data_IF_244248128156
#
_entry.id   IF_244248128156
#
_cell.length_a   1.000
_cell.length_b   1.000
_cell.length_c   1.000
_cell.angle_alpha   90.00
_cell.angle_beta   90.00
_cell.angle_gamma   90.00
#
_symmetry.space_group_name_H-M   'P 1'
#
loop_
_entity.id
_entity.type
_entity.pdbx_description
1 polymer ?
#
# COMPACT_ATOMS: atom_id res chain seq x y z
N UNK A 1 20.54 9.72 -4.25
CA UNK A 1 20.22 10.86 -5.88
C UNK A 1 18.46 10.77 -5.23
N UNK A 2 18.17 12.21 -5.36
CA UNK A 2 17.20 13.38 -5.37
C UNK A 2 17.49 14.09 -4.33
N UNK A 3 17.35 15.69 -4.67
CA UNK A 3 17.06 16.60 -3.37
C UNK A 3 16.06 16.52 -2.03
N UNK A 4 14.92 15.67 -2.92
CA UNK A 4 14.23 15.96 -1.76
C UNK A 4 13.13 16.80 -1.84
N UNK A 5 12.66 17.48 -3.05
CA UNK A 5 11.91 18.56 -2.70
C UNK A 5 10.34 17.80 -3.51
N UNK A 6 9.49 18.85 -3.66
CA UNK A 6 8.72 18.99 -4.27
C UNK A 6 8.24 18.75 -5.42
N UNK A 7 9.53 19.09 -6.28
CA UNK A 7 9.66 19.28 -7.85
C UNK A 7 10.37 17.67 -8.07
N UNK A 8 9.26 17.17 -9.25
CA UNK A 8 9.78 15.70 -9.71
C UNK A 8 11.29 15.94 -10.24
N UNK A 9 12.53 15.15 -9.80
CA UNK A 9 13.90 15.32 -10.04
C UNK A 9 14.00 14.48 -11.35
N UNK A 10 12.89 13.94 -12.19
CA UNK A 10 13.10 13.07 -13.34
C UNK A 10 11.72 13.12 -13.77
N UNK A 11 11.87 13.31 -15.17
CA UNK A 11 10.91 12.98 -15.97
C UNK A 11 11.07 12.32 -17.07
N UNK A 12 9.79 11.40 -17.24
CA UNK A 12 9.62 10.44 -18.60
C UNK A 12 9.59 11.24 -20.12
N UNK A 13 11.11 10.48 -20.64
CA UNK A 13 10.99 11.59 -21.98
C UNK A 13 10.71 10.32 -23.23
N UNK A 14 11.12 10.61 -24.38
CA UNK A 14 11.51 9.29 -25.41
C UNK A 14 9.71 8.93 -25.98
N UNK A 15 9.03 9.71 -25.51
CA UNK A 15 7.60 9.78 -26.28
C UNK A 15 7.54 9.37 -27.87
N UNK A 16 8.66 10.27 -28.61
CA UNK A 16 8.80 9.79 -29.95
C UNK A 16 8.59 7.92 -30.39
N UNK A 17 8.74 7.31 -29.22
CA UNK A 17 9.09 5.71 -29.27
C UNK A 17 7.37 5.42 -28.50
N UNK A 18 6.63 6.14 -28.50
CA UNK A 18 4.93 5.25 -28.18
C UNK A 18 4.15 5.16 -28.70
N UNK A 19 3.66 3.88 -28.84
CA UNK A 19 2.68 2.98 -29.63
C UNK A 19 1.07 3.05 -28.91
N UNK A 20 0.23 3.70 -29.91
CA UNK A 20 -0.73 3.18 -29.35
C UNK A 20 -1.13 1.80 -29.88
N UNK A 21 -1.85 1.18 -28.86
CA UNK A 21 -2.29 -0.14 -28.55
C UNK A 21 -3.96 0.03 -28.66
N UNK A 22 -4.60 -0.38 -29.67
CA UNK A 22 -6.52 -0.58 -30.02
C UNK A 22 -6.58 -2.03 -29.66
N UNK A 23 -7.77 -2.65 -28.66
CA UNK A 23 -8.16 -3.89 -28.71
C UNK A 23 -8.48 -4.47 -29.56
N UNK A 24 -8.95 -4.07 -31.12
CA UNK A 24 -9.54 -4.65 -32.10
C UNK A 24 -8.29 -5.16 -33.44
N UNK A 25 -7.40 -4.62 -32.72
CA UNK A 25 -6.21 -4.88 -34.04
C UNK A 25 -5.23 -5.94 -33.62
N UNK A 26 -5.28 -6.94 -32.65
CA UNK A 26 -3.73 -7.41 -32.27
C UNK A 26 -3.45 -8.39 -33.31
N UNK A 27 -3.71 -8.37 -34.71
CA UNK A 27 -3.40 -9.38 -35.59
C UNK A 27 -2.47 -8.46 -36.60
N UNK A 28 -2.23 -7.07 -36.28
CA UNK A 28 -1.05 -6.58 -37.38
C UNK A 28 -0.03 -5.22 -36.40
N UNK A 29 0.72 -5.20 -35.30
CA UNK A 29 1.78 -4.42 -35.11
C UNK A 29 2.83 -4.95 -35.80
N UNK A 30 3.36 -4.01 -36.69
CA UNK A 30 4.53 -4.32 -37.65
C UNK A 30 6.05 -3.60 -36.84
N UNK A 31 6.06 -3.15 -35.69
CA UNK A 31 7.17 -3.31 -34.77
C UNK A 31 7.87 -4.84 -34.36
N UNK A 32 8.62 -5.37 -34.83
CA UNK A 32 9.21 -6.30 -34.49
C UNK A 32 10.42 -5.94 -34.18
N UNK A 33 10.87 -6.38 -32.78
CA UNK A 33 11.72 -6.34 -31.72
C UNK A 33 13.44 -7.01 -32.51
N UNK A 34 13.81 -7.21 -32.57
CA UNK A 34 14.76 -7.71 -33.18
C UNK A 34 15.47 -8.43 -31.58
N UNK A 35 15.50 -9.89 -32.00
CA UNK A 35 15.94 -10.74 -30.49
C UNK A 35 16.99 -10.45 -30.08
N UNK A 36 17.65 -9.79 -29.07
CA UNK A 36 18.55 -10.04 -28.53
C UNK A 36 18.72 -10.47 -27.00
N UNK A 37 19.89 -11.21 -27.00
CA UNK A 37 20.15 -12.06 -25.83
C UNK A 37 19.89 -12.22 -24.60
N UNK A 38 19.72 -10.95 -23.89
CA UNK A 38 19.47 -10.66 -22.59
C UNK A 38 18.16 -10.69 -21.74
N UNK A 39 17.86 -11.05 -21.12
CA UNK A 39 16.91 -11.35 -20.28
C UNK A 39 15.68 -10.14 -20.00
N UNK A 40 16.49 -8.33 -19.99
CA UNK A 40 16.03 -7.20 -20.11
C UNK A 40 15.65 -6.94 -21.43
N UNK A 41 15.41 -7.31 -22.77
CA UNK A 41 14.45 -6.88 -23.87
C UNK A 41 13.78 -7.50 -24.23
N UNK A 42 12.65 -6.73 -24.33
CA UNK A 42 11.30 -6.43 -24.65
C UNK A 42 11.14 -7.93 -25.44
N UNK A 43 10.34 -8.51 -25.65
CA UNK A 43 10.47 -9.41 -26.54
C UNK A 43 9.17 -9.00 -27.86
N UNK A 44 8.77 -8.17 -27.10
CA UNK A 44 7.28 -7.74 -28.07
C UNK A 44 6.39 -5.80 -27.27
N UNK A 45 5.77 -5.01 -28.07
CA UNK A 45 5.63 -3.97 -27.29
C UNK A 45 4.48 -4.50 -26.48
N UNK A 46 4.16 -3.95 -25.77
CA UNK A 46 2.76 -4.30 -24.71
C UNK A 46 2.93 -3.09 -23.69
N UNK A 47 1.99 -2.93 -22.45
CA UNK A 47 2.57 -2.53 -21.35
C UNK A 47 2.74 -2.90 -20.39
N UNK A 48 2.60 -4.38 -20.45
CA UNK A 48 3.00 -5.00 -19.51
C UNK A 48 4.71 -5.07 -19.31
N UNK A 49 5.32 -5.21 -21.09
CA UNK A 49 6.91 -5.40 -21.12
C UNK A 49 7.13 -3.84 -21.13
N UNK A 50 6.54 -2.59 -20.75
CA UNK A 50 6.74 -0.88 -20.64
C UNK A 50 6.95 -1.34 -18.46
N UNK A 51 5.90 -1.72 -18.10
CA UNK A 51 6.10 -2.07 -16.58
C UNK A 51 7.38 -3.21 -16.07
N UNK A 52 7.52 -4.22 -17.42
CA UNK A 52 9.12 -4.90 -16.64
C UNK A 52 10.44 -4.50 -16.89
N UNK A 53 10.21 -3.58 -18.39
CA UNK A 53 11.59 -2.59 -17.98
C UNK A 53 12.02 -1.78 -17.09
N UNK A 54 10.90 -0.92 -16.52
CA UNK A 54 10.66 -0.26 -15.65
C UNK A 54 11.28 -0.88 -13.98
N UNK A 55 10.64 -2.09 -14.03
CA UNK A 55 11.56 -3.33 -12.73
C UNK A 55 12.67 -2.98 -12.97
N UNK A 56 12.99 -3.84 -14.90
CA UNK A 56 14.81 -3.78 -14.10
C UNK A 56 15.40 -2.56 -14.01
N UNK A 57 14.91 -1.36 -14.61
CA UNK A 57 15.44 0.27 -14.27
C UNK A 57 15.63 0.15 -12.76
N UNK A 58 14.64 0.37 -12.30
CA UNK A 58 14.74 0.16 -10.84
C UNK A 58 15.67 -1.11 -10.12
N UNK A 59 15.43 -2.08 -10.82
CA UNK A 59 16.83 -3.22 -9.90
C UNK A 59 18.19 -2.76 -10.19
N UNK A 60 18.13 -2.21 -11.51
CA UNK A 60 19.97 -1.59 -11.83
C UNK A 60 19.97 -0.27 -10.70
N UNK A 61 19.19 0.37 -10.60
CA UNK A 61 19.48 1.52 -9.34
C UNK A 61 19.87 1.40 -7.89
N UNK A 62 19.23 0.20 -7.95
CA UNK A 62 19.27 -0.36 -6.30
C UNK A 62 20.49 -1.56 -6.38
N UNK A 63 20.86 -1.75 -7.67
CA UNK A 63 21.76 -2.66 -7.21
C UNK A 63 21.77 -4.29 -6.93
N UNK A 64 20.54 -4.52 -6.75
CA UNK A 64 20.10 -6.30 -7.59
C UNK A 64 19.79 -6.86 -8.62
N UNK A 65 19.87 -8.28 -8.62
CA UNK A 65 18.89 -8.53 -9.59
C UNK A 65 17.98 -9.55 -9.50
N UNK A 66 16.93 -9.46 -10.15
CA UNK A 66 15.74 -10.24 -10.37
C UNK A 66 15.57 -11.62 -10.64
N UNK A 67 15.85 -12.78 -10.19
CA UNK A 67 16.41 -13.97 -10.73
C UNK A 67 15.07 -14.42 -11.38
N UNK A 68 15.01 -15.48 -12.56
CA UNK A 68 14.03 -16.10 -13.47
C UNK A 68 13.24 -16.74 -12.53
N UNK A 69 13.06 -17.08 -11.12
CA UNK A 69 12.01 -17.31 -10.19
C UNK A 69 11.17 -16.14 -9.47
N UNK A 70 11.52 -14.95 -9.75
CA UNK A 70 11.09 -13.38 -9.54
C UNK A 70 11.62 -13.28 -8.06
N UNK A 71 12.53 -14.04 -7.83
CA UNK A 71 13.03 -13.72 -6.46
C UNK A 71 14.52 -12.30 -6.62
N UNK A 72 14.31 -11.73 -5.78
CA UNK A 72 14.90 -10.65 -5.78
C UNK A 72 16.42 -10.84 -4.88
N UNK A 73 17.53 -10.73 -5.64
CA UNK A 73 18.55 -11.30 -4.60
C UNK A 73 19.76 -9.57 -5.18
N UNK A 74 21.09 -9.38 -3.88
CA UNK A 74 21.78 -8.87 -4.38
C UNK A 74 22.66 -8.92 -5.51
N UNK A 75 23.03 -8.19 -6.16
CA UNK A 75 24.02 -7.99 -7.54
C UNK A 75 25.04 -8.62 -7.02
N UNK A 76 25.99 -9.55 -7.94
CA UNK A 76 27.38 -10.10 -6.97
C UNK A 76 28.60 -8.98 -8.03
N UNK A 77 29.46 -8.44 -6.31
CA UNK A 77 30.35 -7.57 -6.76
C UNK A 77 29.88 -6.16 -6.16
N UNK A 78 28.69 -5.70 -5.51
CA UNK A 78 28.57 -4.80 -5.69
C UNK A 78 29.24 -4.28 -3.81
N UNK A 79 29.85 -3.32 -3.59
CA UNK A 79 30.58 -2.89 -2.65
C UNK A 79 29.82 -2.84 -1.26
N UNK A 80 28.44 -2.35 -1.15
CA UNK A 80 27.62 -2.56 -0.20
C UNK A 80 25.80 -3.06 -1.15
N UNK A 81 25.91 -4.33 -0.57
CA UNK A 81 24.01 -4.59 -1.08
C UNK A 81 23.31 -4.33 -0.44
N UNK A 82 22.30 -2.84 -0.60
CA UNK A 82 21.22 -2.58 -0.73
C UNK A 82 20.13 -3.63 -0.39
N UNK A 83 19.87 -3.65 0.83
CA UNK A 83 18.77 -4.91 1.45
C UNK A 83 17.72 -4.46 1.36
N UNK A 84 16.52 -5.04 0.44
CA UNK A 84 15.36 -4.58 0.09
C UNK A 84 14.87 -5.29 1.26
N UNK A 85 13.57 -4.87 1.53
CA UNK A 85 12.40 -5.51 2.89
C UNK A 85 11.33 -6.21 1.40
N UNK A 86 10.95 -7.34 2.28
CA UNK A 86 9.85 -7.52 2.01
C UNK A 86 8.86 -7.19 0.92
N UNK A 87 8.27 -6.36 1.14
CA UNK A 87 7.55 -5.30 0.40
C UNK A 87 8.03 -4.71 -0.95
N UNK A 88 9.02 -4.29 -0.81
CA UNK A 88 10.05 -3.72 -1.38
C UNK A 88 10.63 -5.21 -3.01
N UNK A 89 10.79 -6.07 -2.18
CA UNK A 89 11.11 -7.46 -3.31
C UNK A 89 9.89 -7.79 -3.79
N UNK A 90 8.13 -8.10 -3.48
CA UNK A 90 7.34 -7.99 -3.65
C UNK A 90 6.81 -7.82 -4.82
N UNK A 91 7.14 -6.13 -4.34
CA UNK A 91 6.90 -4.69 -5.91
C UNK A 91 7.29 -5.20 -7.42
N UNK A 92 9.20 -5.12 -6.69
CA UNK A 92 10.02 -5.22 -8.08
C UNK A 92 9.77 -6.81 -8.35
N UNK A 93 9.14 -7.73 -8.05
CA UNK A 93 8.71 -9.26 -8.96
C UNK A 93 7.66 -8.61 -9.70
N UNK A 94 6.72 -8.02 -9.05
CA UNK A 94 5.47 -7.93 -9.44
C UNK A 94 5.32 -7.39 -11.36
N UNK A 95 6.67 -6.38 -10.77
CA UNK A 95 6.65 -5.59 -12.53
C UNK A 95 7.71 -6.32 -13.17
N UNK A 96 8.34 -7.11 -12.80
CA UNK A 96 9.77 -8.17 -13.91
C UNK A 96 8.87 -9.19 -14.09
N UNK A 97 8.06 -10.13 -13.22
CA UNK A 97 7.75 -11.56 -13.32
C UNK A 97 6.70 -11.73 -12.64
N UNK A 98 5.10 -10.76 -13.45
CA UNK A 98 3.96 -10.45 -12.90
C UNK A 98 3.45 -12.24 -12.92
N UNK A 99 2.54 -12.46 -11.86
CA UNK A 99 1.65 -13.47 -11.47
C UNK A 99 0.72 -13.57 -12.53
N UNK A 100 -0.14 -14.48 -12.71
CA UNK A 100 -1.15 -14.77 -13.27
C UNK A 100 -2.31 -13.77 -13.31
N UNK A 101 -2.83 -13.11 -11.64
CA UNK A 101 -3.01 -12.83 -10.78
C UNK A 101 -3.04 -11.14 -10.64
N UNK A 102 -2.41 -10.98 -11.04
CA UNK A 102 -0.75 -9.75 -10.82
C UNK A 102 -1.64 -8.35 -11.89
N UNK A 103 -2.65 -7.44 -10.98
CA UNK A 103 -3.01 -6.52 -11.91
C UNK A 103 -1.70 -5.74 -12.27
N UNK A 104 -1.73 -5.12 -13.46
CA UNK A 104 -0.92 -4.35 -14.21
C UNK A 104 -0.79 -2.76 -14.91
N UNK A 105 -2.34 -2.35 -13.81
CA UNK A 105 -2.82 -1.05 -14.14
C UNK A 105 -1.69 -0.27 -13.41
N UNK A 106 -1.94 1.19 -13.93
CA UNK A 106 -0.93 2.32 -13.26
C UNK A 106 -1.73 2.89 -11.76
N UNK A 107 -2.88 2.83 -11.96
CA UNK A 107 -4.02 3.22 -10.43
C UNK A 107 -3.24 2.02 -9.30
N UNK A 108 -3.17 0.46 -9.49
CA UNK A 108 -2.80 -0.66 -8.40
C UNK A 108 -1.50 -0.40 -8.43
N UNK A 109 -0.46 -0.27 -9.22
CA UNK A 109 0.97 -0.41 -9.33
C UNK A 109 1.23 0.96 -8.31
N UNK A 110 0.75 2.25 -8.72
CA UNK A 110 0.52 3.89 -7.88
C UNK A 110 0.38 3.43 -6.17
N UNK A 111 -0.84 2.59 -6.20
CA UNK A 111 -0.99 2.23 -4.70
C UNK A 111 0.19 1.66 -3.81
N UNK A 112 0.24 0.46 -5.09
CA UNK A 112 1.29 -0.69 -4.36
C UNK A 112 3.03 -0.05 -3.83
N UNK A 113 2.78 1.45 -5.01
CA UNK A 113 3.97 1.94 -4.23
C UNK A 113 3.89 3.09 -3.50
N UNK A 114 3.11 3.38 -3.41
CA UNK A 114 2.13 4.59 -2.29
C UNK A 114 2.34 3.67 -0.93
N UNK A 115 2.20 2.10 -0.47
CA UNK A 115 2.37 1.57 -0.08
C UNK A 115 3.72 0.88 0.79
N UNK A 116 4.89 0.68 -0.45
CA UNK A 116 5.96 0.65 -0.32
C UNK A 116 7.22 1.89 0.30
N UNK A 117 6.29 3.24 -0.09
CA UNK A 117 7.21 4.88 0.21
C UNK A 117 6.14 4.29 1.25
N UNK A 118 5.66 4.60 2.01
CA UNK A 118 4.70 4.52 3.30
C UNK A 118 5.02 3.91 4.46
N UNK A 119 5.80 2.43 3.88
CA UNK A 119 5.92 1.36 4.81
C UNK A 119 7.96 1.88 4.81
N UNK A 120 8.62 2.16 3.72
CA UNK A 120 10.47 3.12 4.15
C UNK A 120 10.07 3.96 4.52
N UNK A 121 9.05 5.07 4.55
CA UNK A 121 8.56 5.71 5.82
C UNK A 121 8.67 5.81 7.05
N UNK A 122 7.80 4.66 7.27
CA UNK A 122 7.65 3.87 8.49
C UNK A 122 8.70 3.29 8.92
N UNK A 123 9.70 2.57 8.16
CA UNK A 123 10.80 1.96 8.76
C UNK A 123 12.04 2.89 8.70
N UNK A 124 12.16 4.05 8.22
CA UNK A 124 13.18 5.21 8.36
C UNK A 124 12.96 6.19 9.66
N UNK A 125 11.44 6.39 9.63
CA UNK A 125 10.63 6.55 11.12
C UNK A 125 11.30 5.75 12.09
N UNK A 126 11.36 4.70 12.01
CA UNK A 126 11.15 3.53 12.69
C UNK A 126 12.56 3.73 13.57
N UNK A 127 13.52 3.90 12.90
CA UNK A 127 14.64 4.56 13.51
C UNK A 127 15.21 6.26 13.95
N UNK A 128 14.13 6.41 14.34
CA UNK A 128 14.10 7.88 14.62
C UNK A 128 13.00 8.23 15.91
N UNK A 129 12.90 7.16 16.50
CA UNK A 129 12.26 7.36 17.88
C UNK A 129 11.84 5.91 18.61
N UNK A 130 10.94 5.85 20.19
CA UNK A 130 11.17 4.87 20.42
C UNK A 130 9.56 5.12 21.15
N UNK A 131 8.86 3.91 20.92
CA UNK A 131 7.00 3.48 21.91
C UNK A 131 7.82 3.42 23.51
N UNK A 132 6.57 3.90 24.42
CA UNK A 132 7.00 3.38 25.95
C UNK A 132 5.63 2.67 26.54
N UNK A 133 6.18 1.42 26.65
CA UNK A 133 5.05 0.59 27.51
C UNK A 133 5.24 0.28 28.48
N UNK A 134 4.04 0.63 29.42
CA UNK A 134 4.34 0.02 31.03
C UNK A 134 3.22 -0.97 31.58
N UNK A 135 3.30 -1.40 32.54
CA UNK A 135 2.24 -2.45 32.86
C UNK A 135 1.70 -1.57 34.20
N UNK A 136 0.13 -1.96 34.17
CA UNK A 136 -0.49 -1.68 35.40
C UNK A 136 -0.44 -2.76 36.67
N UNK A 137 -0.79 -2.61 37.56
CA UNK A 137 -0.89 -3.37 38.31
C UNK A 137 -1.71 -4.95 38.69
N UNK A 138 -2.32 -4.25 38.09
CA UNK A 138 -4.08 -4.95 37.86
C UNK A 138 -3.40 -5.84 35.86
N UNK A 139 -2.39 -5.82 35.57
CA UNK A 139 -2.12 -6.46 34.20
C UNK A 139 -1.90 -8.36 34.53
N UNK A 140 -2.01 -8.58 35.17
CA UNK A 140 -1.83 -9.96 35.46
C UNK A 140 -0.66 -10.13 35.03
N UNK A 141 0.37 -9.42 34.64
CA UNK A 141 1.83 -9.51 33.64
C UNK A 141 2.30 -11.09 35.12
N UNK A 142 2.24 -11.08 36.02
CA UNK A 142 3.26 -12.22 36.68
C UNK A 142 2.43 -13.73 36.25
N UNK A 143 1.20 -13.10 36.49
CA UNK A 143 0.51 -15.31 35.76
C UNK A 143 0.69 -15.27 34.49
N UNK A 144 0.18 -14.34 33.67
CA UNK A 144 0.40 -14.63 32.26
C UNK A 144 2.60 -15.31 32.17
N UNK A 145 3.07 -14.65 32.52
CA UNK A 145 4.62 -15.06 32.14
C UNK A 145 4.53 -16.16 33.20
N UNK A 146 4.14 -16.62 33.78
CA UNK A 146 3.83 -18.00 34.62
C UNK A 146 3.79 -19.16 33.32
N UNK A 147 2.84 -18.71 32.92
CA UNK A 147 1.81 -19.51 32.15
C UNK A 147 3.10 -19.82 31.13
N UNK A 148 3.39 -18.60 29.99
CA UNK A 148 4.18 -18.91 28.63
C UNK A 148 5.51 -19.30 28.89
N UNK A 149 6.15 -19.29 30.54
CA UNK A 149 7.44 -19.77 30.21
C UNK A 149 7.21 -20.92 31.31
N UNK A 150 5.96 -21.65 31.02
CA UNK A 150 5.72 -23.05 31.70
C UNK A 150 6.37 -23.12 33.05
N UNK A 151 6.01 -22.15 33.97
CA UNK A 151 6.15 -22.43 35.13
C UNK A 151 8.17 -21.78 35.54
N UNK A 152 8.91 -21.39 35.06
CA UNK A 152 9.92 -21.82 34.41
C UNK A 152 10.57 -19.92 35.56
N UNK A 153 9.55 -19.10 35.48
CA UNK A 153 9.29 -17.60 36.37
C UNK A 153 8.22 -17.30 36.94
N UNK A 154 9.02 -17.68 38.41
CA UNK A 154 7.73 -17.20 39.61
C UNK A 154 7.33 -15.85 39.00
N UNK A 155 6.13 -15.95 39.94
CA UNK A 155 4.86 -14.89 39.77
C UNK A 155 5.43 -13.56 40.32
N UNK A 156 6.29 -13.66 41.59
CA UNK A 156 7.08 -12.69 42.64
C UNK A 156 7.86 -12.23 41.47
N UNK A 157 9.11 -12.56 40.81
CA UNK A 157 10.37 -12.60 40.03
C UNK A 157 10.19 -10.77 38.82
N UNK A 158 9.57 -10.19 39.27
CA UNK A 158 9.22 -9.20 38.68
C UNK A 158 10.43 -8.51 37.56
N UNK A 159 11.69 -8.37 38.14
CA UNK A 159 12.56 -8.17 37.00
C UNK A 159 12.87 -9.37 36.14
N UNK A 160 12.69 -10.49 36.28
CA UNK A 160 12.98 -11.92 35.22
C UNK A 160 11.39 -11.36 34.49
N UNK A 161 10.19 -10.86 34.76
CA UNK A 161 9.22 -11.02 33.93
C UNK A 161 9.26 -10.01 32.82
N UNK A 162 10.03 -8.74 32.85
CA UNK A 162 10.23 -7.37 32.35
C UNK A 162 11.28 -8.22 31.50
N UNK A 163 11.93 -8.61 31.48
CA UNK A 163 13.23 -8.79 30.89
C UNK A 163 12.94 -9.81 30.15
N UNK A 164 11.87 -11.13 30.37
CA UNK A 164 11.22 -11.86 29.68
C UNK A 164 10.01 -11.14 28.28
N UNK A 165 9.11 -10.54 28.96
CA UNK A 165 8.43 -9.33 27.49
C UNK A 165 9.64 -9.00 26.98
N UNK A 166 10.70 -7.57 27.18
CA UNK A 166 11.26 -7.37 26.47
C UNK A 166 11.86 -8.37 25.29
N UNK A 167 12.10 -9.34 25.64
CA UNK A 167 12.63 -10.33 24.71
C UNK A 167 11.74 -10.98 23.51
N UNK A 168 10.68 -11.13 24.27
CA UNK A 168 9.05 -11.22 23.63
C UNK A 168 8.79 -10.15 22.43
N UNK A 169 9.04 -8.82 22.80
CA UNK A 169 8.71 -8.04 22.46
C UNK A 169 9.62 -7.82 20.79
N UNK A 170 11.28 -7.72 21.70
CA UNK A 170 12.40 -7.85 20.71
C UNK A 170 12.21 -8.66 19.27
N UNK A 171 11.70 -9.84 19.81
CA UNK A 171 11.68 -11.55 18.86
C UNK A 171 10.07 -10.80 17.65
N UNK A 172 9.45 -9.26 17.96
CA UNK A 172 8.57 -8.64 16.40
C UNK A 172 7.43 -8.48 17.01
N UNK A 173 6.62 -7.31 17.09
CA UNK A 173 5.09 -7.28 17.67
C UNK A 173 4.27 -6.52 16.43
N UNK A 174 3.12 -6.66 16.71
CA UNK A 174 2.17 -6.30 15.85
C UNK A 174 0.70 -5.81 16.18
N UNK A 175 0.52 -4.55 15.93
CA UNK A 175 -0.07 -3.54 16.65
C UNK A 175 -1.11 -3.72 16.12
N UNK A 176 -2.18 -4.07 16.61
CA UNK A 176 -4.02 -4.18 15.94
C UNK A 176 -4.38 -2.78 16.50
N UNK A 177 -4.84 -1.93 15.72
CA UNK A 177 -5.76 -0.91 15.68
C UNK A 177 -7.30 -1.07 15.00
N UNK A 178 -8.38 -0.89 15.85
CA UNK A 178 -9.77 -0.72 15.69
C UNK A 178 -10.16 -0.06 14.65
N UNK A 179 -10.74 -0.72 13.49
CA UNK A 179 -10.82 0.86 12.12
C UNK A 179 -11.66 2.09 12.74
N UNK A 180 -12.68 1.93 13.61
CA UNK A 180 -13.27 3.07 14.37
C UNK A 180 -12.44 3.44 15.54
N UNK A 181 -11.25 3.85 15.91
CA UNK A 181 -10.41 4.43 16.76
C UNK A 181 -10.86 5.76 17.09
N UNK A 182 -11.14 5.45 18.57
CA UNK A 182 -10.94 6.59 19.61
C UNK A 182 -10.29 7.05 20.24
N UNK A 183 -9.11 7.76 20.01
CA UNK A 183 -8.06 8.19 21.14
C UNK A 183 -8.38 8.58 22.64
N UNK A 184 -9.51 8.68 22.65
CA UNK A 184 -9.75 9.72 24.35
C UNK A 184 -9.98 7.93 24.94
N UNK A 185 -10.95 7.26 24.24
CA UNK A 185 -11.08 6.01 25.13
C UNK A 185 -11.20 4.54 24.71
N UNK A 186 -10.56 4.88 23.47
CA UNK A 186 -10.26 3.81 22.45
C UNK A 186 -8.93 2.38 23.52
N UNK A 187 -9.05 1.46 22.94
CA UNK A 187 -7.94 0.35 23.22
C UNK A 187 -7.37 -0.01 22.12
N UNK A 188 -6.19 -0.31 22.45
CA UNK A 188 -5.14 -0.73 21.04
C UNK A 188 -4.99 -2.46 21.64
N UNK A 189 -4.48 -3.26 21.15
CA UNK A 189 -4.20 -4.74 21.09
C UNK A 189 -2.41 -4.51 20.48
N UNK A 190 -1.46 -4.87 21.29
CA UNK A 190 0.02 -5.57 20.57
C UNK A 190 -0.14 -6.32 21.24
N UNK A 191 -0.03 -7.57 19.86
CA UNK A 191 0.41 -9.04 19.92
C UNK A 191 2.02 -9.13 19.28
N UNK A 192 2.32 -10.30 19.84
CA UNK A 192 3.87 -11.13 19.95
C UNK A 192 3.02 -12.45 19.38
N UNK A 193 4.27 -13.22 19.27
CA UNK A 193 4.33 -14.76 19.03
C UNK A 193 3.73 -15.66 20.10
N UNK A 194 4.41 -14.72 21.20
CA UNK A 194 3.75 -15.47 22.60
C UNK A 194 2.62 -15.14 23.31
N UNK A 195 2.60 -13.72 23.34
CA UNK A 195 1.64 -13.04 24.62
C UNK A 195 0.62 -11.80 23.13
N UNK A 196 -0.67 -11.70 24.09
CA UNK A 196 -1.43 -10.37 23.84
C UNK A 196 -1.81 -9.53 24.42
N UNK A 197 -1.29 -8.22 24.29
CA UNK A 197 -1.11 -7.34 25.79
C UNK A 197 -2.22 -6.05 25.34
N UNK A 198 -3.21 -6.10 26.22
CA UNK A 198 -4.33 -5.22 25.82
C UNK A 198 -4.04 -3.40 26.28
N UNK A 199 -3.97 -2.61 25.50
CA UNK A 199 -3.29 -0.97 25.77
C UNK A 199 -4.39 0.25 26.13
N UNK A 200 -4.37 1.05 26.85
CA UNK A 200 -4.86 2.13 27.15
C UNK A 200 -4.03 3.03 27.55
N UNK A 201 -4.51 4.43 26.81
CA UNK A 201 -3.63 5.90 26.67
C UNK A 201 -3.54 5.90 28.62
N UNK A 202 -2.34 6.89 28.37
CA UNK A 202 -2.22 7.68 30.21
C UNK A 202 -2.92 8.79 30.17
N UNK A 203 -3.06 8.79 31.80
CA UNK A 203 -4.25 9.43 32.08
C UNK A 203 -3.80 10.47 33.03
N UNK A 204 -3.17 11.50 33.09
CA UNK A 204 -3.14 12.29 34.18
C UNK A 204 -4.38 12.59 35.07
N UNK A 205 -3.84 13.14 36.15
CA UNK A 205 -5.52 13.25 37.17
C UNK A 205 -5.90 14.93 36.07
N UNK A 206 -7.00 14.55 36.07
CA UNK A 206 -7.94 15.70 35.45
C UNK A 206 -7.44 16.25 33.86
N UNK A 207 -5.93 15.57 33.55
CA UNK A 207 -6.16 16.02 32.26
C UNK A 207 -6.44 14.37 30.79
N UNK A 208 -5.72 15.23 29.96
CA UNK A 208 -6.74 14.52 28.35
C UNK A 208 -5.88 12.79 28.02
N UNK A 209 -6.46 12.19 27.26
CA UNK A 209 -5.95 10.92 27.49
C UNK A 209 -4.48 10.91 26.21
N UNK A 210 -3.24 10.32 26.54
CA UNK A 210 -2.35 11.00 25.70
C UNK A 210 -1.63 9.45 25.60
N UNK A 211 -0.95 9.31 24.42
CA UNK A 211 -0.72 7.37 24.08
C UNK A 211 0.78 7.75 23.52
N UNK A 212 1.71 8.52 24.21
CA UNK A 212 2.79 8.77 24.91
C UNK A 212 3.41 7.81 25.40
N UNK A 213 2.83 7.38 26.41
CA UNK A 213 2.86 6.39 27.28
C UNK A 213 1.67 4.98 27.14
N UNK A 214 1.77 3.87 26.57
CA UNK A 214 0.84 3.05 26.48
C UNK A 214 0.82 2.21 27.72
N UNK A 215 -0.23 2.52 28.55
CA UNK A 215 -0.41 1.41 29.50
C UNK A 215 -1.07 -0.22 29.42
N UNK A 216 -0.75 -0.94 29.74
CA UNK A 216 -0.82 -2.76 29.41
C UNK A 216 -1.40 -2.37 30.46
N UNK A 217 -3.24 -2.79 30.93
CA UNK A 217 -4.49 -3.20 31.79
C UNK A 217 -4.34 -4.77 31.79
N UNK A 218 -4.35 -5.65 30.36
CA UNK A 218 -3.90 -6.98 30.77
C UNK A 218 -2.82 -8.03 29.70
N UNK A 219 -2.25 -8.68 30.17
CA UNK A 219 -1.63 -9.64 29.37
C UNK A 219 -2.12 -11.13 29.67
N UNK A 220 -2.31 -11.67 28.17
CA UNK A 220 -2.55 -13.53 28.35
C UNK A 220 -1.91 -13.78 27.05
N UNK A 221 -1.56 -14.96 27.67
CA UNK A 221 -1.05 -15.84 26.56
C UNK A 221 -1.62 -16.04 25.19
N UNK A 222 -1.08 -16.16 24.19
CA UNK A 222 -1.75 -15.89 22.58
C UNK A 222 -2.77 -17.32 22.47
N UNK A 223 -4.07 -17.02 22.35
CA UNK A 223 -4.65 -18.28 22.04
C UNK A 223 -4.81 -18.15 20.45
N UNK A 224 -4.50 -19.75 20.23
CA UNK A 224 -4.68 -20.02 18.72
C UNK A 224 -5.79 -19.83 17.77
N UNK A 225 -6.89 -18.91 18.38
CA UNK A 225 -8.21 -18.32 17.42
C UNK A 225 -7.58 -17.01 17.66
N UNK A 226 -7.54 -16.39 16.28
CA UNK A 226 -7.60 -15.08 16.41
C UNK A 226 -9.11 -14.66 15.21
N UNK A 227 -9.91 -13.76 16.20
CA UNK A 227 -10.63 -13.35 15.10
C UNK A 227 -10.49 -11.88 14.14
N UNK A 228 -10.10 -12.23 12.95
CA UNK A 228 -10.13 -10.78 11.88
C UNK A 228 -11.13 -10.38 11.83
N UNK A 229 -11.55 -9.42 12.03
CA UNK A 229 -13.21 -9.25 12.02
C UNK A 229 -13.10 -7.36 11.67
N UNK A 230 -12.06 -6.45 12.58
CA UNK A 230 -12.07 -5.20 12.70
C UNK A 230 -11.18 -4.19 13.03
N UNK A 231 -9.67 -4.99 12.36
CA UNK A 231 -9.28 -4.64 13.82
C UNK A 231 -8.01 -4.09 12.21
N UNK A 232 -7.56 -3.19 12.08
CA UNK A 232 -5.62 -2.66 11.19
C UNK A 232 -4.97 -3.39 11.58
N UNK A 233 -3.85 -3.78 11.09
CA UNK A 233 -2.62 -4.75 11.57
C UNK A 233 -1.54 -4.67 11.42
N UNK A 234 -0.63 -3.59 12.36
CA UNK A 234 -0.02 -2.72 11.64
C UNK A 234 1.84 -3.04 12.53
N UNK A 235 2.70 -3.55 11.30
CA UNK A 235 3.97 -4.19 12.36
C UNK A 235 4.49 -2.96 12.91
N UNK A 236 5.23 -3.51 14.00
CA UNK A 236 6.30 -2.21 14.80
C UNK A 236 7.55 -2.65 14.56
N UNK A 237 8.23 -1.72 13.97
CA UNK A 237 9.31 -2.01 13.97
C UNK A 237 10.37 -1.47 14.64
N UNK A 238 9.82 -0.22 15.39
CA UNK A 238 10.23 0.68 16.72
C UNK A 238 10.54 -0.24 17.47
N UNK A 239 11.17 0.96 18.58
CA UNK A 239 11.82 0.01 19.67
C UNK A 239 10.70 0.41 20.66
N UNK A 240 10.80 -0.78 21.79
CA UNK A 240 9.29 -0.34 22.43
C UNK A 240 10.28 -0.37 23.88
N UNK A 241 10.15 1.02 24.43
CA UNK A 241 11.36 0.75 26.19
C UNK A 241 9.94 0.24 26.94
N UNK A 242 10.25 -0.60 27.48
CA UNK A 242 9.43 -1.09 28.67
C UNK A 242 9.88 -0.61 30.08
N UNK A 243 8.82 0.58 30.83
CA UNK A 243 9.32 0.97 31.64
C UNK A 243 8.85 0.17 32.98
N UNK A 244 9.60 0.51 34.13
CA UNK A 244 9.35 -0.23 35.16
C UNK A 244 8.07 -0.16 36.40
N UNK A 245 7.49 1.19 35.50
CA UNK A 245 6.46 2.68 36.98
C UNK A 245 6.35 3.88 36.59
N UNK A 246 5.40 4.15 36.44
CA UNK A 246 5.40 5.71 36.04
C UNK A 246 6.09 6.55 36.12
N UNK A 247 6.72 6.64 37.08
CA UNK A 247 8.21 7.61 37.20
C UNK A 247 8.90 7.59 36.13
N UNK A 248 9.41 5.69 36.29
CA UNK A 248 10.39 5.78 35.08
C UNK A 248 9.91 6.28 33.53
N UNK A 249 8.35 5.64 33.39
CA UNK A 249 7.87 5.73 32.00
C UNK A 249 8.01 7.30 31.71
N UNK A 250 8.01 8.17 32.47
CA UNK A 250 7.84 10.01 32.43
C UNK A 250 9.04 10.35 32.83
N UNK A 251 10.14 10.05 33.28
CA UNK A 251 11.79 10.23 33.28
C UNK A 251 12.25 9.32 31.71
N UNK A 252 11.51 8.53 31.04
CA UNK A 252 12.07 8.02 29.59
C UNK A 252 11.52 8.76 28.71
N UNK A 253 10.11 8.88 28.91
CA UNK A 253 9.66 10.18 28.35
C UNK A 253 10.16 11.24 28.00
N UNK A 254 10.27 12.11 29.52
CA UNK A 254 11.40 13.25 29.14
C UNK A 254 12.87 13.12 28.60
N UNK A 255 13.42 11.94 28.69
CA UNK A 255 14.70 11.71 27.97
C UNK A 255 14.59 12.04 26.68
N UNK A 256 13.60 11.38 25.86
CA UNK A 256 13.71 11.11 24.53
C UNK A 256 12.71 12.08 24.17
N UNK A 257 12.01 13.01 25.21
CA UNK A 257 11.70 14.48 24.39
C UNK A 257 10.89 14.35 22.62
N UNK A 258 11.10 14.94 21.73
CA UNK A 258 10.51 14.85 20.55
C UNK A 258 10.76 13.37 20.03
N UNK A 259 11.48 12.12 20.14
CA UNK A 259 11.46 11.07 19.77
C UNK A 259 10.64 9.96 20.18
N UNK A 260 9.65 10.52 21.36
CA UNK A 260 8.66 9.47 21.81
C UNK A 260 7.87 9.59 20.51
N UNK A 261 7.67 8.11 20.20
CA UNK A 261 5.92 7.81 19.09
C UNK A 261 4.89 7.92 20.30
N UNK A 262 4.09 8.37 19.44
CA UNK A 262 2.26 8.20 19.73
C UNK A 262 1.75 6.83 19.31
N UNK A 263 1.44 5.96 20.28
CA UNK A 263 0.61 4.85 19.62
C UNK A 263 -0.73 5.30 19.31
N UNK A 264 -1.15 6.29 19.38
CA UNK A 264 -2.56 6.62 18.44
C UNK A 264 -2.06 6.92 16.90
N UNK A 265 -1.27 6.98 16.58
CA UNK A 265 -0.95 7.63 15.10
C UNK A 265 -0.48 6.64 14.21
N UNK A 266 -1.11 5.61 14.30
CA UNK A 266 -1.20 4.00 13.76
C UNK A 266 -3.21 4.34 13.47
N UNK A 267 -3.44 4.66 14.30
CA UNK A 267 -5.51 5.29 13.94
C UNK A 267 -5.44 6.38 12.79
N UNK A 268 -4.43 7.09 12.64
CA UNK A 268 -4.85 8.33 12.30
C UNK A 268 -4.43 7.59 10.49
N UNK A 269 -5.26 7.25 9.91
CA UNK A 269 -4.77 6.68 8.51
C UNK A 269 -5.13 8.37 7.71
N UNK A 270 -4.26 8.59 6.65
CA UNK A 270 -4.78 9.66 6.15
C UNK A 270 -5.95 9.99 5.13
N UNK A 271 -6.87 9.02 5.23
CA UNK A 271 -8.53 9.34 5.05
C UNK A 271 -8.58 10.91 4.59
N UNK A 272 -8.23 12.27 5.41
CA UNK A 272 -8.22 13.21 5.72
C UNK A 272 -7.92 14.28 4.77
N UNK A 273 -6.65 14.21 3.78
CA UNK A 273 -6.18 15.41 2.60
C UNK A 273 -5.26 14.32 1.88
N UNK A 274 -6.62 14.24 0.84
CA UNK A 274 -6.23 14.06 -0.65
C UNK A 274 -5.64 15.61 -1.24
N UNK A 275 -4.73 16.39 -1.65
CA UNK A 275 -4.32 17.64 -2.15
C UNK A 275 -4.30 16.91 -3.92
N UNK A 276 -5.78 17.03 -4.64
CA UNK A 276 -5.86 17.17 -5.99
C UNK A 276 -6.32 16.19 -6.41
N UNK A 277 -7.22 15.49 -5.92
CA UNK A 277 -8.62 14.30 -6.23
C UNK A 277 -9.42 15.17 -7.10
N UNK A 278 -9.71 16.39 -7.22
CA UNK A 278 -10.97 17.30 -7.91
C UNK A 278 -10.42 17.55 -9.26
N UNK A 279 -8.87 17.81 -9.55
CA UNK A 279 -8.58 18.30 -10.93
C UNK A 279 -9.11 17.04 -11.74
N UNK A 280 -8.12 15.76 -11.13
CA UNK A 280 -7.30 14.40 -12.10
C UNK A 280 -9.26 13.88 -12.12
N UNK A 281 -9.87 13.67 -11.03
CA UNK A 281 -11.48 13.24 -11.34
C UNK A 281 -12.02 13.90 -12.51
N UNK A 282 -11.82 15.43 -12.96
CA UNK A 282 -12.15 16.27 -14.14
C UNK A 282 -11.72 15.91 -15.03
N UNK A 283 -10.55 15.82 -15.58
CA UNK A 283 -9.72 14.81 -16.57
C UNK A 283 -9.91 13.53 -16.93
N UNK A 284 -10.12 12.90 -15.46
CA UNK A 284 -10.58 11.42 -15.95
C UNK A 284 -12.29 11.69 -16.55
N UNK A 285 -12.92 12.10 -15.96
CA UNK A 285 -14.19 12.85 -16.43
C UNK A 285 -14.40 12.63 -17.97
N UNK A 286 -13.85 14.38 -18.33
CA UNK A 286 -13.78 15.12 -19.53
C UNK A 286 -13.51 13.84 -20.43
N UNK A 287 -12.33 13.05 -20.33
CA UNK A 287 -11.64 11.99 -21.26
C UNK A 287 -12.99 10.83 -21.44
N UNK A 288 -12.87 10.52 -20.33
CA UNK A 288 -14.21 9.33 -20.72
C UNK A 288 -15.14 9.57 -21.65
N UNK A 289 -15.87 11.33 -21.32
CA UNK A 289 -16.75 11.97 -22.19
C UNK A 289 -16.77 11.93 -23.76
N UNK A 290 -15.45 12.45 -24.03
CA UNK A 290 -14.48 12.59 -25.36
C UNK A 290 -14.74 11.21 -26.08
N UNK A 291 -14.01 9.92 -25.01
CA UNK A 291 -14.10 8.97 -25.64
C UNK A 291 -15.65 8.31 -26.03
N UNK A 292 -16.67 8.10 -25.20
CA UNK A 292 -18.07 7.90 -25.31
C UNK A 292 -18.34 8.74 -26.70
N UNK A 293 -18.08 10.17 -27.00
CA UNK A 293 -18.61 10.74 -28.03
C UNK A 293 -18.00 10.09 -29.11
N UNK A 294 -16.34 9.80 -29.08
CA UNK A 294 -15.48 9.74 -29.94
C UNK A 294 -16.11 8.19 -31.03
N UNK A 295 -16.37 7.02 -29.99
CA UNK A 295 -16.73 5.92 -30.00
C UNK A 295 -18.31 5.62 -30.45
N UNK A 296 -19.31 6.79 -30.35
CA UNK A 296 -20.93 7.20 -30.84
C UNK A 296 -20.30 7.56 -32.35
N UNK A 297 -19.43 8.69 -32.36
CA UNK A 297 -19.05 9.30 -33.50
C UNK A 297 -18.50 8.09 -34.82
N UNK A 298 -17.77 7.38 -34.02
CA UNK A 298 -17.46 6.09 -35.18
C UNK A 298 -18.55 4.99 -35.21
N UNK A 299 -19.52 4.83 -34.25
CA UNK A 299 -20.80 3.92 -34.36
C UNK A 299 -21.80 4.17 -35.54
N UNK A 300 -22.01 5.98 -35.06
CA UNK A 300 -22.52 6.83 -36.62
C UNK A 300 -21.56 6.85 -38.01
N UNK A 301 -20.63 6.46 -38.02
CA UNK A 301 -19.76 6.05 -39.49
C UNK A 301 -19.71 4.85 -40.16
N UNK A 302 -19.95 4.13 -39.00
CA UNK A 302 -20.23 2.57 -39.31
C UNK A 302 -21.74 1.99 -39.65
N UNK A 303 -22.20 2.80 -38.62
CA UNK A 303 -23.93 3.11 -39.71
C UNK A 303 -24.37 4.39 -40.11
N UNK A 304 -24.68 4.49 -41.76
CA UNK A 304 -24.35 5.97 -42.37
C UNK A 304 -26.09 6.37 -41.93
N UNK A 305 -26.05 7.02 -41.35
CA UNK A 305 -27.58 7.70 -41.17
C UNK A 305 -28.08 9.60 -41.68
N UNK A 306 -29.33 9.73 -41.79
CA UNK A 306 -29.62 10.56 -42.24
C UNK A 306 -30.70 11.32 -41.14
N UNK A 307 -30.45 12.84 -40.90
CA UNK A 307 -31.01 12.92 -39.91
C UNK A 307 -32.23 13.99 -40.36
N UNK A 308 -33.28 13.42 -40.30
CA UNK A 308 -34.84 13.86 -40.82
C UNK A 308 -35.42 14.47 -39.62
N UNK A 309 -35.15 15.00 -38.58
CA UNK A 309 -35.39 15.80 -38.09
C UNK A 309 -34.89 16.36 -36.40
N UNK A 310 -35.23 17.38 -36.18
CA UNK A 310 -34.51 18.32 -34.66
C UNK A 310 -35.18 18.30 -34.24
N UNK A 311 -35.51 18.68 -32.68
CA UNK A 311 -36.49 19.30 -32.01
C UNK A 311 -36.06 19.92 -30.41
N UNK A 312 -37.35 19.78 -29.70
CA UNK A 312 -37.25 20.00 -28.35
C UNK A 312 -38.89 19.69 -27.83
N UNK A 313 -39.51 19.19 -26.75
CA UNK A 313 -40.47 18.73 -26.82
C UNK A 313 -40.83 18.35 -25.20
N UNK A 314 -41.02 19.09 -24.61
CA UNK A 314 -41.32 19.04 -22.83
C UNK A 314 -39.99 19.53 -22.43
N UNK A 315 -39.87 20.14 -23.03
CA UNK A 315 -38.15 20.49 -22.70
C UNK A 315 -36.98 19.69 -22.76
N UNK A 316 -37.23 18.66 -23.16
CA UNK A 316 -36.47 17.48 -24.13
C UNK A 316 -36.09 17.46 -25.78
N UNK A 317 -34.82 17.53 -26.02
CA UNK A 317 -34.31 17.52 -27.05
C UNK A 317 -34.41 16.24 -27.54
N UNK A 318 -34.71 15.92 -28.66
CA UNK A 318 -35.18 15.25 -29.99
C UNK A 318 -34.26 15.23 -31.16
N UNK A 319 -34.10 14.11 -31.75
CA UNK A 319 -33.25 13.79 -32.97
C UNK A 319 -34.20 12.73 -33.71
N UNK A 320 -34.89 12.86 -34.80
CA UNK A 320 -35.13 11.65 -35.60
C UNK A 320 -34.56 11.22 -36.54
N UNK A 321 -33.79 9.53 -36.72
CA UNK A 321 -32.75 9.47 -37.46
C UNK A 321 -33.05 8.23 -38.37
N UNK A 322 -32.51 8.44 -39.80
CA UNK A 322 -33.37 7.04 -40.83
C UNK A 322 -31.52 6.68 -41.58
N UNK A 323 -31.50 4.97 -41.20
CA UNK A 323 -30.63 4.52 -42.19
C UNK A 323 -30.25 5.49 -43.09
N UNK A 324 -29.10 5.45 -44.01
CA UNK A 324 -29.15 6.22 -45.53
C UNK A 324 -29.27 4.97 -46.42
N UNK A 325 -30.30 5.29 -46.91
CA UNK A 325 -31.26 4.57 -48.02
C UNK A 325 -29.75 4.08 -49.30
N UNK A 326 -29.65 3.22 -49.56
CA UNK A 326 -28.89 2.37 -51.08
C UNK A 326 -27.69 2.49 -50.35
N UNK A 327 -27.26 2.07 -48.95
CA UNK A 327 -26.17 2.33 -48.50
C UNK A 327 -25.58 0.78 -48.58
N UNK A 328 -24.34 0.48 -48.89
CA UNK A 328 -23.41 -0.76 -49.38
C UNK A 328 -23.84 -1.76 -48.35
N UNK A 329 -23.73 -1.10 -47.05
CA UNK A 329 -24.31 -2.22 -45.71
C UNK A 329 -25.57 -2.80 -46.62
N UNK A 330 -27.36 -2.47 -47.22
CA UNK A 330 -28.14 -2.98 -47.56
C UNK A 330 -27.84 -3.88 -48.70
N UNK A 331 -27.02 -3.68 -49.31
CA UNK A 331 -26.56 -4.53 -50.69
C UNK A 331 -25.59 -5.91 -49.76
N UNK A 332 -24.69 -5.50 -48.70
CA UNK A 332 -24.21 -6.68 -48.49
C UNK A 332 -25.58 -7.56 -47.39
N UNK A 333 -26.45 -7.24 -46.57
CA UNK A 333 -27.54 -7.64 -46.03
C UNK A 333 -28.48 -8.74 -47.47
N UNK A 334 -28.85 -7.81 -48.28
CA UNK A 334 -29.25 -8.45 -49.46
C UNK A 334 -28.81 -9.66 -49.85
N UNK A 335 -27.40 -9.38 -49.73
CA UNK A 335 -26.19 -10.65 -50.48
C UNK A 335 -26.50 -12.10 -49.66
N UNK A 336 -26.49 -11.90 -48.26
CA UNK A 336 -26.42 -13.24 -46.99
C UNK A 336 -27.01 -13.32 -46.55
N UNK A 337 -28.54 -12.67 -46.96
CA UNK A 337 -29.67 -12.76 -46.25
C UNK A 337 -31.20 -12.38 -46.05
#
# INVERSE_FOLDING_TARGET
MTEGSDEPDFQVGGFEWSLRVSGDAVSQVPASVVPRKSAETAQHYSFAEDWRALGFLAANCLDVEVLPSGNVAPRPGAPLPIVLQPPEQIFLKRLVAPGRMDQLDADSLGRALDDVITNIGIVAAAHSGSFILMFDLQSKLGDAVYRASEGAIATDEFRKQLDWVRADLDGGATLLVPREFDPANGRLKLVTDSMTYRLRPSRGEGSAAVWDIAICQEVEPRAASFSVGDTVEHAIAQEILVATGIRNAQDTRARLGPDVLDWSAFAASPQGRSPGTGDTNAVKRALLLIQIIEAVAKALEVYPVEVLDTGRQDGRRYVVLRAEPNNDRDRLAKRIG
#
